data_IF_608369248045
#
_entry.id   IF_608369248045
#
_cell.length_a   1.000
_cell.length_b   1.000
_cell.length_c   1.000
_cell.angle_alpha   90.00
_cell.angle_beta   90.00
_cell.angle_gamma   90.00
#
_symmetry.space_group_name_H-M   'P 1'
#
loop_
_entity.id
_entity.type
_entity.pdbx_description
1 polymer ?
#
# COMPACT_ATOMS: atom_id res chain seq x y z
N UNK A 1 -4.66 11.52 -18.10
CA UNK A 1 -4.37 10.42 -16.64
C UNK A 1 -5.46 9.57 -16.69
N UNK A 2 -5.46 8.35 -16.41
CA UNK A 2 -6.76 7.41 -16.47
C UNK A 2 -7.53 7.45 -15.04
N UNK A 3 -8.61 7.38 -14.62
CA UNK A 3 -9.07 7.41 -14.01
C UNK A 3 -8.96 5.92 -13.03
N UNK A 4 -8.17 6.63 -11.64
CA UNK A 4 -8.42 4.95 -10.79
C UNK A 4 -9.88 4.75 -10.15
N UNK A 5 -10.43 3.26 -10.66
CA UNK A 5 -11.73 3.26 -9.53
C UNK A 5 -11.19 3.38 -7.79
N UNK A 6 -12.68 3.06 -7.31
CA UNK A 6 -12.33 3.22 -5.87
C UNK A 6 -10.91 2.14 -5.24
N UNK A 7 -10.17 2.97 -4.36
CA UNK A 7 -8.98 2.27 -3.15
C UNK A 7 -9.49 2.61 -2.00
N UNK A 8 -9.41 1.40 -1.31
CA UNK A 8 -9.73 1.63 0.11
C UNK A 8 -8.84 0.53 0.58
N UNK A 9 -8.43 1.38 1.81
CA UNK A 9 -7.88 0.19 3.06
C UNK A 9 -9.14 -0.48 3.81
N UNK A 10 -9.02 -1.75 4.35
CA UNK A 10 -10.41 -2.22 5.05
C UNK A 10 -9.33 -2.92 6.33
N UNK A 11 -9.69 -3.14 7.51
CA UNK A 11 -9.07 -4.31 8.33
C UNK A 11 -9.64 -5.88 7.68
N UNK A 12 -8.44 -6.86 8.26
CA UNK A 12 -8.72 -8.19 7.95
C UNK A 12 -9.98 -8.80 8.40
N UNK A 13 -10.36 -8.37 9.71
CA UNK A 13 -11.46 -9.14 10.56
C UNK A 13 -12.59 -8.31 10.47
N UNK A 14 -12.39 -7.15 9.80
CA UNK A 14 -13.91 -6.26 9.55
C UNK A 14 -14.73 -6.62 8.58
N UNK A 15 -14.37 -7.68 7.60
CA UNK A 15 -14.59 -7.94 6.35
C UNK A 15 -14.80 -9.38 6.09
N UNK A 16 -15.96 -9.76 5.31
CA UNK A 16 -15.88 -11.27 4.29
C UNK A 16 -14.73 -10.76 2.98
N UNK A 17 -14.26 -11.92 3.29
CA UNK A 17 -13.26 -11.71 1.99
C UNK A 17 -13.94 -11.94 0.79
N UNK A 18 -13.34 -11.03 -0.19
CA UNK A 18 -14.32 -10.93 -1.49
C UNK A 18 -13.34 -11.16 -2.53
N UNK A 19 -13.67 -11.82 -3.83
CA UNK A 19 -12.50 -12.01 -5.13
C UNK A 19 -11.62 -10.67 -4.87
N UNK A 20 -10.29 -10.60 -4.97
CA UNK A 20 -9.83 -9.41 -5.53
C UNK A 20 -9.35 -8.37 -4.15
N UNK A 21 -9.65 -8.75 -3.28
CA UNK A 21 -9.11 -8.28 -1.96
C UNK A 21 -7.69 -8.40 -1.84
N UNK A 22 -6.60 -7.42 -1.70
CA UNK A 22 -5.30 -7.48 -1.92
C UNK A 22 -4.81 -7.59 -0.56
N UNK A 23 -4.21 -8.54 0.13
CA UNK A 23 -3.75 -8.50 1.63
C UNK A 23 -2.33 -8.41 1.64
N UNK A 24 -1.90 -6.49 2.39
CA UNK A 24 -1.01 -5.76 2.60
C UNK A 24 0.14 -6.47 3.57
N UNK A 25 -0.64 -6.87 4.67
CA UNK A 25 0.51 -7.42 5.50
C UNK A 25 1.85 -7.94 5.39
N UNK A 26 2.38 -8.15 6.33
CA UNK A 26 3.61 -9.50 6.56
C UNK A 26 3.33 -11.00 6.31
N UNK A 27 3.87 -11.52 5.48
CA UNK A 27 4.93 -10.82 4.12
C UNK A 27 4.99 -10.69 3.01
N UNK A 28 3.97 -10.08 2.51
CA UNK A 28 3.53 -9.47 1.23
C UNK A 28 4.59 -8.69 0.73
N UNK A 29 4.75 -8.33 -0.48
CA UNK A 29 5.84 -7.32 -0.98
C UNK A 29 5.28 -6.09 -0.28
N UNK A 30 4.27 -5.57 -0.25
CA UNK A 30 4.23 -4.30 0.62
C UNK A 30 4.04 -4.32 1.81
N UNK A 31 3.90 -5.19 2.70
CA UNK A 31 4.34 -5.43 3.83
C UNK A 31 4.99 -4.19 4.70
N UNK A 32 4.54 -3.27 5.47
CA UNK A 32 5.97 -2.66 6.31
C UNK A 32 6.40 -3.35 7.01
N UNK A 33 8.07 -2.86 6.71
CA UNK A 33 9.20 -3.64 7.57
C UNK A 33 9.74 -2.94 8.73
N UNK A 34 8.57 -2.50 8.88
CA UNK A 34 8.78 -1.71 10.66
C UNK A 34 7.59 -1.77 11.18
N UNK A 35 8.43 -2.51 12.71
CA UNK A 35 7.18 -3.04 13.61
C UNK A 35 6.48 -1.54 14.94
N UNK A 36 5.79 -1.38 15.19
CA UNK A 36 5.23 -0.40 16.00
C UNK A 36 5.92 -0.86 17.77
N UNK A 37 6.18 0.16 18.37
CA UNK A 37 6.88 -0.31 19.79
C UNK A 37 8.44 -0.44 19.73
N UNK A 38 8.85 -0.86 18.71
CA UNK A 38 10.03 -1.84 18.34
C UNK A 38 10.90 -0.66 17.53
N UNK A 39 10.30 -0.04 16.43
CA UNK A 39 10.62 1.34 15.61
C UNK A 39 10.63 2.44 15.67
N UNK A 40 10.01 2.22 16.32
CA UNK A 40 8.72 3.87 17.00
C UNK A 40 7.35 3.85 17.48
N UNK A 41 6.54 4.86 17.38
CA UNK A 41 5.11 5.04 17.61
C UNK A 41 4.66 4.67 15.89
N UNK A 42 3.27 4.91 16.10
CA UNK A 42 2.49 4.54 14.68
C UNK A 42 2.97 5.49 14.09
N UNK A 43 2.51 6.69 13.93
CA UNK A 43 3.13 8.29 13.40
C UNK A 43 4.56 7.70 12.34
N UNK A 44 5.49 7.56 13.27
CA UNK A 44 7.10 6.73 12.70
C UNK A 44 7.12 5.99 12.22
N UNK A 45 6.41 5.11 12.36
CA UNK A 45 6.91 3.81 11.29
C UNK A 45 5.77 4.10 10.30
N UNK A 46 5.07 4.62 9.84
CA UNK A 46 4.33 4.82 8.94
C UNK A 46 5.59 6.43 8.12
N UNK A 47 5.78 7.26 8.62
CA UNK A 47 6.80 7.70 8.14
C UNK A 47 7.79 7.19 7.49
N UNK A 48 8.31 6.54 8.14
CA UNK A 48 9.72 5.41 7.71
C UNK A 48 9.40 4.36 6.41
N UNK A 49 7.71 3.97 6.39
CA UNK A 49 7.38 3.19 5.44
C UNK A 49 6.50 3.73 4.15
N UNK A 50 6.95 5.51 4.43
CA UNK A 50 6.91 6.31 2.90
C UNK A 50 7.80 6.24 2.12
N UNK A 51 8.88 6.58 3.16
CA UNK A 51 10.50 6.67 2.33
C UNK A 51 10.88 5.69 2.38
N UNK A 52 10.50 4.35 3.30
CA UNK A 52 11.03 2.55 2.07
C UNK A 52 10.18 2.33 0.55
N UNK A 53 8.79 3.52 1.03
CA UNK A 53 8.25 2.78 -0.40
C UNK A 53 8.74 3.73 -1.53
N UNK A 54 9.06 5.02 -1.26
CA UNK A 54 9.38 5.98 -2.24
C UNK A 54 11.01 5.28 -2.88
N UNK A 55 12.27 4.61 -1.94
CA UNK A 55 13.26 3.89 -2.10
C UNK A 55 12.98 2.87 -2.90
N UNK A 56 11.77 1.95 -3.08
CA UNK A 56 11.74 1.25 -4.17
C UNK A 56 10.88 1.47 -5.33
N UNK A 57 10.08 2.16 -5.27
CA UNK A 57 9.55 3.35 -6.52
C UNK A 57 10.68 3.41 -7.34
N UNK A 58 11.74 3.96 -6.68
CA UNK A 58 12.93 4.57 -7.54
C UNK A 58 13.76 3.60 -8.20
N UNK A 59 13.98 2.25 -7.57
CA UNK A 59 14.73 1.40 -7.78
C UNK A 59 13.73 1.10 -9.33
N UNK A 60 12.39 1.19 -9.44
CA UNK A 60 12.12 0.72 -10.85
C UNK A 60 11.63 -1.11 -10.80
N UNK A 61 11.30 -1.10 -12.68
CA UNK A 61 11.21 -2.77 -13.09
C UNK A 61 12.43 -3.18 -13.10
N UNK A 62 11.73 -4.50 -12.24
CA UNK A 62 12.31 -5.52 -11.42
C UNK A 62 12.70 -5.76 -9.99
N UNK A 63 12.33 -4.77 -9.17
CA UNK A 63 12.20 -4.71 -7.97
C UNK A 63 10.34 -5.17 -7.41
N UNK A 64 10.58 -6.47 -6.77
CA UNK A 64 9.27 -6.69 -5.80
C UNK A 64 8.36 -5.54 -5.96
N UNK A 65 8.95 -4.95 -4.99
CA UNK A 65 7.73 -4.13 -4.39
C UNK A 65 7.05 -2.94 -4.99
N UNK A 66 8.06 -2.59 -6.49
CA UNK A 66 7.97 -1.48 -7.52
C UNK A 66 6.72 -2.44 -8.40
N UNK A 67 7.27 -3.81 -9.47
CA UNK A 67 6.36 -4.10 -9.84
C UNK A 67 5.02 -4.72 -8.97
N UNK A 68 4.52 -5.04 -7.74
CA UNK A 68 3.56 -5.27 -7.33
C UNK A 68 2.63 -4.12 -7.03
N UNK A 69 3.10 -3.20 -7.15
CA UNK A 69 2.40 -1.72 -7.01
C UNK A 69 1.84 -1.54 -8.55
N UNK A 70 2.88 -1.60 -9.38
CA UNK A 70 2.32 -2.00 -11.08
C UNK A 70 1.24 -2.94 -11.49
N UNK A 71 1.49 -3.91 -11.05
CA UNK A 71 0.30 -4.58 -10.68
C UNK A 71 -1.02 -4.58 -10.19
N UNK A 72 -0.81 -3.90 -8.93
CA UNK A 72 -2.32 -2.97 -8.41
C UNK A 72 -2.87 -2.00 -9.10
N UNK A 73 -1.94 -1.37 -9.44
CA UNK A 73 -2.20 0.00 -10.75
C UNK A 73 -3.34 -0.43 -11.58
N UNK A 74 -2.21 -1.48 -12.59
CA UNK A 74 -3.42 -1.89 -13.66
C UNK A 74 -4.91 -2.45 -13.02
N UNK A 75 -4.76 -3.10 -12.09
CA UNK A 75 -6.01 -3.55 -11.49
C UNK A 75 -7.03 -2.28 -11.48
N UNK A 76 -6.60 -1.97 -10.25
CA UNK A 76 -7.10 -0.67 -9.80
C UNK A 76 -7.80 0.41 -11.03
N UNK A 77 -7.49 0.29 -12.38
CA UNK A 77 -7.84 1.31 -13.28
C UNK A 77 -9.12 0.47 -13.61
N UNK A 78 -9.29 -1.40 -13.50
CA UNK A 78 -10.24 -2.38 -13.95
C UNK A 78 -11.29 -1.97 -12.74
N UNK A 79 -11.17 -2.41 -11.39
CA UNK A 79 -11.85 -2.62 -10.70
C UNK A 79 -12.00 -1.82 -9.47
N UNK A 80 -13.05 -1.91 -8.56
CA UNK A 80 -12.65 -1.07 -7.01
C UNK A 80 -11.43 -1.97 -6.52
N UNK A 81 -10.61 -1.79 -5.67
CA UNK A 81 -9.34 -2.37 -4.96
C UNK A 81 -9.51 -2.48 -3.34
N UNK A 82 -9.28 -3.43 -2.44
CA UNK A 82 -9.26 -3.58 -0.98
C UNK A 82 -8.05 -3.79 -0.68
N UNK A 83 -7.35 -2.84 -0.27
CA UNK A 83 -5.98 -3.68 0.85
C UNK A 83 -6.54 -3.66 1.55
N UNK A 84 -6.24 -4.95 2.45
CA UNK A 84 -6.46 -5.43 3.32
C UNK A 84 -5.32 -5.80 4.37
N UNK A 85 -5.46 -4.95 5.57
CA UNK A 85 -4.33 -4.71 6.43
C UNK A 85 -5.02 -5.03 7.80
N UNK A 86 -4.06 -5.58 9.35
CA UNK A 86 -4.68 -5.77 10.49
C UNK A 86 -4.50 -4.18 11.07
N UNK A 87 -4.07 -3.43 11.08
CA UNK A 87 -3.85 -1.85 11.38
C UNK A 87 -5.31 -0.82 10.78
N UNK A 88 -5.56 -1.07 10.16
CA UNK A 88 -7.22 -0.12 9.61
C UNK A 88 -8.04 -0.62 10.84
N UNK A 89 -9.05 0.56 10.84
CA UNK A 89 -9.05 1.94 10.56
C UNK A 89 -7.70 3.09 10.80
N UNK A 90 -6.83 2.67 12.05
CA UNK A 90 -6.39 3.58 12.15
C UNK A 90 -5.16 3.51 11.46
N UNK A 91 -4.47 4.74 11.28
CA UNK A 91 -3.33 5.49 10.54
C UNK A 91 -2.50 3.95 9.95
N UNK A 92 -2.54 3.57 8.87
CA UNK A 92 -1.70 2.41 8.02
C UNK A 92 -0.91 2.68 7.35
N UNK A 93 -0.18 1.78 6.70
CA UNK A 93 1.32 1.65 5.71
C UNK A 93 0.17 1.49 4.35
N UNK A 94 -1.27 1.17 4.39
CA UNK A 94 -2.02 0.81 3.47
C UNK A 94 -2.89 2.15 2.85
N UNK A 95 -2.88 3.03 3.82
CA UNK A 95 -2.99 4.58 3.21
C UNK A 95 -1.95 5.39 2.58
N UNK A 96 -0.54 5.00 2.77
CA UNK A 96 0.87 5.55 1.99
C UNK A 96 0.06 4.45 1.10
N UNK A 97 0.03 3.12 0.50
CA UNK A 97 -0.09 2.78 -0.63
C UNK A 97 -0.99 3.22 -1.56
N UNK A 98 -2.32 3.33 -0.86
CA UNK A 98 -3.55 3.95 -1.52
C UNK A 98 -3.19 5.58 -2.46
N UNK A 99 -2.54 5.78 -1.97
CA UNK A 99 -1.96 7.01 -1.96
C UNK A 99 -0.90 7.30 -3.07
N UNK A 100 -0.27 6.31 -3.38
CA UNK A 100 0.63 5.49 -4.56
C UNK A 100 0.12 5.39 -5.56
N UNK A 101 -0.66 4.49 -5.54
CA UNK A 101 -1.77 4.18 -6.29
C UNK A 101 -2.77 5.01 -7.20
N UNK A 102 -3.21 5.89 -6.71
CA UNK A 102 -3.89 6.64 -7.31
C UNK A 102 -3.26 8.42 -7.87
N UNK A 103 -2.07 8.91 -7.24
CA UNK A 103 -1.80 9.99 -7.48
C UNK A 103 -0.31 9.62 -7.42
N UNK A 104 0.04 8.86 -8.16
CA UNK A 104 1.99 8.39 -7.73
C UNK A 104 2.99 8.80 -6.85
N UNK A 105 3.82 8.65 -6.79
CA UNK A 105 4.77 9.09 -5.64
C UNK A 105 5.11 11.11 -5.97
N UNK A 106 4.40 11.65 -4.91
CA UNK A 106 4.41 13.02 -4.74
C UNK A 106 6.35 12.97 -4.95
N UNK A 107 6.35 13.94 -6.00
CA UNK A 107 7.97 14.22 -6.04
C UNK A 107 8.92 13.64 -7.10
N UNK A 108 7.86 13.57 -8.27
CA UNK A 108 8.67 13.06 -9.67
C UNK A 108 8.39 14.53 -10.20
N UNK A 109 9.15 15.36 -9.99
CA UNK A 109 9.60 16.24 -11.20
C UNK A 109 10.85 16.30 -11.48
#
# INVERSE_FOLDING_TARGET
MGQHRRITVVHQRAITAQPGDHYIGRPSPLGNPFVIGRDGTRAEVIARYRTWLQTHVAAGPGNRVYDELQRLRARAHQHPLRLVCWCAPLPCHGDVIAEVLRDGMPGSK
#
